data_IF_643077653847
#
_entry.id   IF_643077653847
#
_cell.length_a   1.000
_cell.length_b   1.000
_cell.length_c   1.000
_cell.angle_alpha   90.00
_cell.angle_beta   90.00
_cell.angle_gamma   90.00
#
_symmetry.space_group_name_H-M   'P 1'
#
loop_
_entity.id
_entity.type
_entity.pdbx_description
1 polymer ?
#
# COMPACT_ATOMS: atom_id res chain seq x y z
N UNK A 1 7.32 16.25 9.55
CA UNK A 1 7.58 14.65 10.53
C UNK A 1 8.79 15.52 10.81
N UNK A 2 8.80 14.78 12.44
CA UNK A 2 10.32 14.80 12.72
C UNK A 2 10.70 13.20 13.12
N UNK A 3 11.97 12.91 13.53
CA UNK A 3 12.28 11.92 14.00
C UNK A 3 11.84 10.91 15.43
N UNK A 4 11.42 10.05 15.10
CA UNK A 4 10.18 9.37 16.71
C UNK A 4 9.23 9.85 16.24
N UNK A 5 8.60 10.25 15.79
CA UNK A 5 7.51 10.65 14.84
C UNK A 5 6.81 9.23 14.19
N UNK A 6 5.41 9.12 14.07
CA UNK A 6 4.84 8.37 13.48
C UNK A 6 4.11 8.37 12.45
N UNK A 7 4.22 7.97 11.38
CA UNK A 7 2.98 8.48 9.52
C UNK A 7 2.49 7.53 9.59
N UNK A 8 1.53 7.43 9.24
CA UNK A 8 0.36 6.56 8.60
C UNK A 8 -0.11 6.71 7.01
N UNK A 9 0.72 6.78 6.17
CA UNK A 9 0.71 7.18 4.47
C UNK A 9 -0.47 6.97 4.41
N UNK A 10 -1.47 7.73 3.20
CA UNK A 10 -2.20 7.56 2.79
C UNK A 10 -1.74 7.22 1.13
N UNK A 11 -0.76 7.52 0.38
CA UNK A 11 -0.61 7.79 -0.63
C UNK A 11 1.22 7.22 -1.06
N UNK A 12 1.56 6.35 -2.12
CA UNK A 12 2.55 6.48 -2.50
C UNK A 12 3.22 6.84 -4.00
N UNK A 13 4.39 7.17 -3.83
CA UNK A 13 4.86 7.75 -4.87
C UNK A 13 5.88 6.86 -5.26
N UNK A 14 6.05 5.83 -6.46
CA UNK A 14 6.80 5.13 -6.92
C UNK A 14 7.88 5.21 -8.06
N UNK A 15 8.85 5.75 -7.30
CA UNK A 15 10.87 6.22 -8.00
C UNK A 15 11.43 4.71 -7.84
N UNK A 16 11.28 3.18 -7.90
CA UNK A 16 11.72 2.10 -7.51
C UNK A 16 11.95 2.21 -9.49
N UNK A 17 12.79 1.40 -9.85
CA UNK A 17 13.13 1.13 -11.25
C UNK A 17 13.12 -0.66 -11.42
N UNK A 18 13.67 -1.70 -10.43
CA UNK A 18 13.90 -2.94 -11.26
C UNK A 18 13.13 -3.90 -10.95
N UNK A 19 12.13 -3.53 -9.72
CA UNK A 19 11.22 -4.38 -9.12
C UNK A 19 10.31 -4.98 -9.69
N UNK A 20 10.29 -6.37 -9.64
CA UNK A 20 8.32 -6.71 -10.09
C UNK A 20 7.56 -6.54 -9.58
N UNK A 21 6.76 -5.47 -10.15
CA UNK A 21 5.46 -5.42 -9.10
C UNK A 21 4.12 -5.68 -9.61
N UNK A 22 4.08 -6.73 -10.15
CA UNK A 22 2.70 -7.48 -10.38
C UNK A 22 2.48 -9.24 -10.12
N UNK A 23 1.51 -10.03 -9.52
CA UNK A 23 1.29 -10.96 -9.78
C UNK A 23 1.42 -11.49 -11.09
N UNK A 24 0.54 -10.46 -11.88
CA UNK A 24 -0.42 -10.78 -13.19
C UNK A 24 0.84 -10.97 -14.34
N UNK A 25 0.64 -11.02 -15.80
CA UNK A 25 1.52 -11.78 -16.87
C UNK A 25 1.08 -12.48 -17.22
N UNK A 26 1.76 -13.14 -18.15
CA UNK A 26 2.08 -14.99 -18.83
C UNK A 26 0.76 -14.91 -19.11
N UNK A 27 -0.15 -14.03 -19.81
CA UNK A 27 -1.41 -14.34 -20.65
C UNK A 27 -2.50 -14.62 -19.23
N UNK A 28 -2.37 -13.68 -18.49
CA UNK A 28 -3.73 -13.44 -17.64
C UNK A 28 -3.08 -11.66 -17.05
N UNK A 29 -4.06 -10.90 -17.72
CA UNK A 29 -3.77 -9.67 -17.65
C UNK A 29 -5.14 -9.01 -16.33
N UNK A 30 -4.48 -8.00 -15.37
CA UNK A 30 -5.40 -7.28 -14.39
C UNK A 30 -4.84 -6.10 -14.36
N UNK A 31 -5.69 -5.25 -13.99
CA UNK A 31 -5.33 -3.91 -13.58
C UNK A 31 -6.09 -3.04 -12.38
N UNK A 32 -5.37 -3.58 -11.11
CA UNK A 32 -5.89 -3.43 -9.57
C UNK A 32 -5.70 -1.89 -10.03
N UNK A 33 -6.95 -1.12 -8.84
CA UNK A 33 -6.98 0.64 -8.97
C UNK A 33 -6.19 0.67 -7.96
N UNK A 34 -5.41 1.55 -7.85
CA UNK A 34 -4.21 2.46 -7.00
C UNK A 34 -4.41 3.56 -6.43
N UNK A 35 -5.46 4.38 -7.05
CA UNK A 35 -6.07 5.79 -6.68
C UNK A 35 -5.99 5.91 -5.08
N UNK A 36 -6.60 4.75 -4.41
CA UNK A 36 -6.51 5.12 -2.83
C UNK A 36 -5.62 3.19 -2.37
N UNK A 37 -4.55 3.50 -2.29
CA UNK A 37 -3.71 2.34 -1.96
C UNK A 37 -3.74 1.57 -0.80
N UNK A 38 -4.08 2.48 -0.11
CA UNK A 38 -4.26 1.69 1.84
C UNK A 38 -5.31 1.49 1.91
N UNK A 39 -5.79 0.15 2.63
CA UNK A 39 -7.22 0.07 3.47
C UNK A 39 -7.43 1.28 4.48
N UNK A 40 -8.35 2.32 4.24
CA UNK A 40 -9.01 3.03 5.06
C UNK A 40 -9.46 2.22 6.94
N UNK A 41 -9.63 1.05 6.67
CA UNK A 41 -10.33 0.39 8.23
C UNK A 41 -8.88 0.30 8.59
N UNK A 42 -8.08 -0.47 7.93
CA UNK A 42 -6.77 -0.56 8.79
C UNK A 42 -6.15 0.39 9.09
N UNK A 43 -5.73 1.11 8.42
CA UNK A 43 -5.31 2.69 8.75
C UNK A 43 -6.20 3.25 10.00
N UNK A 44 -6.78 2.98 9.81
CA UNK A 44 -7.65 4.01 11.13
C UNK A 44 -7.46 3.26 12.65
N UNK A 45 -7.88 1.58 13.12
CA UNK A 45 -6.91 1.03 13.78
C UNK A 45 -5.20 1.50 14.11
N UNK A 46 -4.90 1.47 13.18
CA UNK A 46 -3.26 1.43 13.09
C UNK A 46 -3.02 2.98 13.73
N UNK A 47 -3.62 3.84 13.62
CA UNK A 47 -3.71 5.19 13.58
C UNK A 47 -4.08 5.13 15.58
N UNK A 48 -5.62 4.78 15.43
CA UNK A 48 -6.32 4.57 17.00
C UNK A 48 -4.81 3.76 17.78
N UNK A 49 -4.14 2.85 17.57
CA UNK A 49 -3.11 2.55 18.41
C UNK A 49 -1.95 3.08 18.28
N UNK A 50 -1.61 3.35 17.54
CA UNK A 50 -0.01 4.78 17.36
C UNK A 50 -0.49 5.79 18.05
N UNK A 51 -1.39 6.20 18.60
CA UNK A 51 -1.98 7.45 19.64
C UNK A 51 -2.16 7.18 20.99
N UNK A 52 -2.73 5.71 21.14
CA UNK A 52 -2.12 5.16 22.39
C UNK A 52 -0.68 5.15 22.75
N UNK A 53 0.05 5.03 21.99
CA UNK A 53 1.95 5.10 22.61
C UNK A 53 2.29 6.35 23.31
N UNK A 54 1.46 7.47 23.33
CA UNK A 54 2.19 8.60 23.75
C UNK A 54 2.82 9.42 22.69
N UNK A 55 3.37 8.85 21.30
CA UNK A 55 4.13 8.99 20.40
C UNK A 55 3.07 10.18 19.39
N UNK A 56 3.42 11.06 18.32
CA UNK A 56 3.18 12.13 17.81
C UNK A 56 2.87 11.04 16.46
N UNK A 57 1.56 11.38 16.07
CA UNK A 57 1.07 10.56 14.58
C UNK A 57 0.41 11.68 13.81
N UNK A 58 1.05 11.17 12.24
CA UNK A 58 0.51 11.72 11.90
C UNK A 58 -0.13 10.52 10.43
N UNK A 59 -2.04 11.02 10.27
CA UNK A 59 -2.07 10.51 9.24
C UNK A 59 -2.34 11.46 7.63
N UNK A 60 -2.56 10.73 6.45
CA UNK A 60 -2.28 11.22 5.38
C UNK A 60 -0.90 11.28 4.80
N UNK A 61 -0.55 11.58 4.36
CA UNK A 61 0.73 12.12 3.31
C UNK A 61 1.12 11.11 1.92
N UNK A 62 2.03 11.56 1.60
CA UNK A 62 3.16 10.07 0.34
C UNK A 62 3.92 10.15 0.66
N UNK A 63 4.27 8.67 0.89
CA UNK A 63 5.28 8.00 0.87
C UNK A 63 5.89 8.18 -0.45
N UNK A 64 7.12 8.39 -0.75
CA UNK A 64 7.97 8.15 -2.05
C UNK A 64 8.87 7.00 -1.80
N UNK A 65 8.91 6.32 -2.72
CA UNK A 65 9.53 4.64 -2.62
C UNK A 65 10.93 4.98 -3.42
N UNK A 66 12.06 4.82 -3.02
CA UNK A 66 13.08 5.06 -3.69
C UNK A 66 13.85 3.76 -4.35
N UNK A 67 14.83 3.21 -4.89
CA UNK A 67 15.52 1.99 -5.20
C UNK A 67 16.05 1.89 -4.32
N UNK A 68 17.07 2.45 -3.40
CA UNK A 68 18.31 2.26 -3.00
C UNK A 68 19.34 1.19 -3.18
N UNK A 69 20.29 1.04 -2.97
CA UNK A 69 20.61 0.74 -1.23
C UNK A 69 21.49 2.75 -0.83
N UNK A 70 21.65 3.79 -2.26
CA UNK A 70 22.08 4.68 -1.25
C UNK A 70 21.45 5.63 -1.02
N UNK A 71 21.07 6.40 0.03
CA UNK A 71 20.14 7.44 0.48
C UNK A 71 20.39 8.33 -0.72
N UNK A 72 19.28 9.42 -0.71
CA UNK A 72 19.35 10.42 -1.74
C UNK A 72 20.15 11.35 -1.80
N UNK A 73 20.65 11.78 -2.67
CA UNK A 73 21.59 13.42 -3.24
C UNK A 73 20.65 14.59 -2.39
N UNK A 74 21.43 15.45 -1.79
CA UNK A 74 20.58 17.10 -1.94
C UNK A 74 19.29 17.13 -2.49
N UNK A 75 19.97 17.27 -4.02
CA UNK A 75 19.28 17.64 -5.14
C UNK A 75 17.97 16.70 -5.34
N UNK A 76 18.22 15.50 -5.19
CA UNK A 76 16.72 14.37 -5.46
C UNK A 76 15.74 14.39 -4.21
N UNK A 77 16.73 14.97 -2.96
CA UNK A 77 15.65 15.27 -1.39
C UNK A 77 14.60 16.79 -1.60
N UNK A 78 15.56 17.74 -2.26
CA UNK A 78 14.73 19.31 -2.50
C UNK A 78 13.48 18.80 -3.59
N UNK A 79 13.80 17.94 -4.22
CA UNK A 79 12.99 17.17 -5.85
C UNK A 79 11.84 17.20 -4.89
N UNK A 80 12.00 16.11 -4.49
CA UNK A 80 10.84 15.29 -3.75
C UNK A 80 9.85 16.10 -2.59
N UNK A 81 10.54 16.93 -1.90
CA UNK A 81 10.40 18.20 -0.99
C UNK A 81 8.85 18.91 -2.03
N UNK A 82 9.80 18.83 -3.07
CA UNK A 82 8.70 20.36 -4.05
C UNK A 82 7.46 19.46 -4.53
N UNK A 83 7.83 17.89 -5.11
CA UNK A 83 6.35 17.09 -5.11
C UNK A 83 5.34 17.51 -3.82
N UNK A 84 5.79 17.77 -2.57
CA UNK A 84 5.05 17.34 -1.53
C UNK A 84 4.75 16.41 -0.73
N UNK A 85 6.31 15.35 -1.14
CA UNK A 85 6.03 14.07 -0.07
C UNK A 85 6.69 14.14 1.10
N UNK A 86 5.93 13.15 2.03
CA UNK A 86 6.05 13.88 3.38
C UNK A 86 7.16 12.72 4.50
N UNK A 87 7.11 11.48 3.39
CA UNK A 87 8.23 10.54 3.89
C UNK A 87 8.57 9.68 2.95
N UNK A 88 10.51 9.24 3.04
CA UNK A 88 10.96 8.34 2.54
C UNK A 88 11.12 7.03 2.34
N UNK A 89 10.91 6.06 1.82
CA UNK A 89 11.90 4.61 1.92
C UNK A 89 11.95 3.97 0.71
N UNK A 90 12.58 2.60 0.94
CA UNK A 90 12.82 1.87 0.10
C UNK A 90 11.89 0.45 0.01
N UNK A 91 11.32 0.56 0.46
CA UNK A 91 10.38 -0.61 1.11
C UNK A 91 8.87 -1.10 0.57
N UNK A 92 7.76 -0.21 0.90
CA UNK A 92 6.51 -0.30 0.70
C UNK A 92 6.01 -0.18 -0.78
N UNK A 93 6.96 -0.47 -1.77
CA UNK A 93 6.60 -0.49 -3.16
C UNK A 93 7.88 -1.57 -3.97
N UNK A 94 7.32 -2.67 -4.36
CA UNK A 94 6.07 -2.95 -4.91
C UNK A 94 4.91 -3.45 -3.65
N UNK A 95 5.48 -3.56 -2.24
CA UNK A 95 4.65 -4.38 -1.45
C UNK A 95 3.14 -3.76 -1.14
N UNK A 96 3.14 -2.43 -0.91
CA UNK A 96 1.49 -2.15 -1.41
C UNK A 96 0.91 -2.84 -2.68
N UNK A 97 1.46 -2.74 -3.76
CA UNK A 97 0.84 -3.12 -5.24
C UNK A 97 0.66 -4.41 -4.70
N UNK A 98 1.50 -5.18 -4.75
CA UNK A 98 1.26 -6.82 -4.08
C UNK A 98 0.22 -7.15 -3.61
N UNK A 99 0.09 -6.05 -2.14
CA UNK A 99 -0.69 -6.85 -1.56
C UNK A 99 -2.56 -6.18 -1.91
N UNK A 100 -2.83 -5.09 -2.63
CA UNK A 100 -4.02 -4.66 -3.43
C UNK A 100 -4.30 -6.00 -4.52
N UNK A 101 -3.20 -6.54 -5.17
CA UNK A 101 -3.21 -7.11 -5.98
C UNK A 101 -3.84 -8.65 -5.51
N UNK A 102 -3.58 -9.26 -4.35
CA UNK A 102 -3.91 -9.80 -3.33
C UNK A 102 -4.79 -9.74 -2.61
N UNK A 103 -5.45 -8.71 -2.57
CA UNK A 103 -7.00 -8.24 -1.95
C UNK A 103 -6.81 -8.19 -0.53
N UNK A 104 -5.68 -8.13 -0.32
CA UNK A 104 -5.41 -7.77 1.34
C UNK A 104 -5.57 -6.74 1.57
N UNK A 105 -6.01 -6.57 3.14
CA UNK A 105 -5.65 -4.78 3.51
C UNK A 105 -4.55 -4.74 3.83
N UNK A 106 -4.01 -3.49 3.45
CA UNK A 106 -2.47 -3.23 3.39
C UNK A 106 -2.42 -1.72 4.04
N UNK A 107 -1.55 -1.24 5.07
CA UNK A 107 -1.82 -0.20 6.05
C UNK A 107 0.14 -0.30 6.34
N UNK A 108 0.72 0.95 5.85
CA UNK A 108 1.98 1.28 6.41
C UNK A 108 1.73 2.22 7.92
N UNK A 109 2.88 1.79 9.20
CA UNK A 109 3.43 2.49 9.86
C UNK A 109 4.75 2.89 9.51
N UNK A 110 5.08 4.13 9.11
CA UNK A 110 6.15 4.76 8.99
C UNK A 110 6.65 5.13 9.70
N UNK A 111 7.75 5.03 10.36
CA UNK A 111 8.75 5.66 12.21
C UNK A 111 9.68 6.59 11.40
N UNK A 112 9.87 7.44 11.49
CA UNK A 112 10.60 8.69 10.92
C UNK A 112 12.13 8.56 12.13
N UNK A 113 12.95 8.18 11.38
CA UNK A 113 14.54 7.78 11.96
C UNK A 113 15.68 9.01 11.96
N UNK A 114 15.18 10.25 11.08
CA UNK A 114 16.00 10.97 10.76
C UNK A 114 15.40 12.09 9.56
N UNK A 115 15.91 13.42 9.22
CA UNK A 115 15.32 14.16 8.25
C UNK A 115 15.93 13.71 6.53
N UNK A 116 16.33 12.66 6.18
CA UNK A 116 16.88 12.79 5.08
C UNK A 116 18.19 13.44 5.00
N UNK A 117 18.60 13.76 3.59
CA UNK A 117 19.79 14.66 3.86
C UNK A 117 19.43 15.70 3.52
N UNK A 118 18.48 16.48 3.25
CA UNK A 118 17.73 18.11 3.36
C UNK A 118 18.32 19.00 4.82
N UNK A 119 18.14 18.60 5.80
CA UNK A 119 18.19 19.03 6.99
C UNK A 119 19.74 19.65 7.11
N UNK A 120 20.47 20.85 6.59
CA UNK A 120 21.67 21.60 7.16
C UNK A 120 22.09 21.77 8.31
N UNK A 121 21.40 21.82 9.58
CA UNK A 121 21.27 21.98 10.80
C UNK A 121 21.31 20.93 11.70
N UNK A 122 21.05 19.55 11.87
CA UNK A 122 21.45 18.81 12.68
C UNK A 122 22.75 17.79 12.42
N UNK A 123 23.50 17.89 13.18
CA UNK A 123 24.81 16.96 13.18
C UNK A 123 24.40 16.14 12.18
N UNK A 124 25.59 15.96 10.77
CA UNK A 124 25.46 14.90 9.63
C UNK A 124 24.22 13.75 10.68
N UNK A 125 23.49 13.03 10.08
CA UNK A 125 22.73 11.86 10.15
C UNK A 125 24.24 10.76 10.70
N UNK A 126 24.50 10.49 11.95
CA UNK A 126 25.26 9.62 12.39
C UNK A 126 24.88 8.35 12.31
N UNK A 127 25.27 7.35 11.78
CA UNK A 127 24.76 5.92 11.92
C UNK A 127 24.63 5.57 13.73
N UNK A 128 24.67 6.16 15.01
CA UNK A 128 24.73 5.71 15.75
C UNK A 128 23.27 6.55 16.53
N UNK A 129 23.01 7.97 15.69
CA UNK A 129 21.89 8.39 16.11
C UNK A 129 20.75 7.84 15.27
N UNK A 130 20.95 7.26 14.06
CA UNK A 130 20.17 6.43 13.15
C UNK A 130 19.74 5.40 13.92
N UNK A 131 20.54 3.96 14.71
CA UNK A 131 20.50 3.30 15.30
C UNK A 131 19.46 3.15 16.62
N UNK A 132 19.88 4.62 17.13
CA UNK A 132 19.64 5.11 18.12
C UNK A 132 17.60 4.85 18.25
N UNK A 133 17.56 6.05 17.50
CA UNK A 133 16.05 6.40 16.97
C UNK A 133 15.15 4.74 16.47
N UNK A 134 16.06 4.40 15.54
CA UNK A 134 15.29 3.01 15.14
C UNK A 134 15.06 2.17 16.41
N UNK A 135 15.97 1.95 17.23
CA UNK A 135 15.88 1.04 18.63
C UNK A 135 14.11 1.31 19.50
N UNK A 136 14.59 2.52 19.15
CA UNK A 136 12.83 3.08 19.95
C UNK A 136 11.88 3.10 19.07
N UNK A 137 12.25 3.34 18.07
CA UNK A 137 11.06 3.04 16.90
C UNK A 137 10.52 1.70 17.11
N UNK A 138 11.17 0.36 17.07
CA UNK A 138 10.91 -0.85 17.49
C UNK A 138 10.14 -1.24 18.58
N UNK A 139 10.72 -0.60 19.66
CA UNK A 139 9.53 -0.80 20.65
C UNK A 139 7.91 -0.06 20.68
N UNK A 140 8.22 1.22 20.18
CA UNK A 140 7.34 1.38 19.76
C UNK A 140 6.13 0.89 18.80
N UNK A 141 6.68 0.58 17.76
CA UNK A 141 6.00 -0.59 16.43
C UNK A 141 5.33 -1.55 17.10
N UNK A 142 6.10 -2.56 18.12
CA UNK A 142 5.79 -3.45 18.80
C UNK A 142 4.61 -3.20 20.29
N UNK A 143 4.49 -2.01 20.58
CA UNK A 143 3.09 -1.55 21.38
C UNK A 143 2.06 -1.24 20.42
N UNK A 144 2.52 -0.54 19.19
CA UNK A 144 1.23 -0.77 18.27
C UNK A 144 0.86 -1.61 17.87
N UNK A 145 1.64 -2.78 17.42
CA UNK A 145 1.27 -3.76 16.93
C UNK A 145 0.23 -4.86 17.61
N UNK A 146 0.66 -5.21 18.95
CA UNK A 146 -0.26 -5.25 19.98
C UNK A 146 -1.43 -5.12 20.59
N UNK A 147 -1.81 -4.02 20.35
CA UNK A 147 -3.01 -3.02 19.99
C UNK A 147 -3.50 -3.45 18.72
N UNK A 148 -2.87 -3.27 17.47
CA UNK A 148 -3.91 -3.60 16.44
C UNK A 148 -4.10 -5.02 15.54
N UNK A 149 -3.17 -5.87 16.40
CA UNK A 149 -3.66 -6.97 15.84
C UNK A 149 -4.72 -7.77 16.72
N UNK A 150 -5.41 -7.45 17.54
CA UNK A 150 -6.56 -8.28 18.40
C UNK A 150 -7.80 -7.09 17.61
N UNK A 151 -7.50 -6.41 16.86
CA UNK A 151 -8.76 -5.56 16.07
C UNK A 151 -9.04 -5.87 14.63
N UNK A 152 -7.88 -6.35 14.05
CA UNK A 152 -7.94 -6.62 12.61
C UNK A 152 -8.49 -7.83 12.13
N UNK A 153 -9.28 -8.91 13.32
CA UNK A 153 -10.54 -9.46 12.87
C UNK A 153 -11.78 -9.05 12.53
N UNK A 154 -11.78 -7.91 13.12
CA UNK A 154 -13.29 -7.20 13.40
C UNK A 154 -13.48 -6.83 12.43
N UNK A 155 -12.88 -6.04 11.37
CA UNK A 155 -12.56 -5.05 10.05
C UNK A 155 -13.35 -6.08 8.99
N UNK A 156 -14.43 -5.30 8.57
CA UNK A 156 -15.60 -5.93 7.57
C UNK A 156 -16.16 -4.67 6.15
N UNK A 157 -15.57 -3.47 6.54
CA UNK A 157 -15.46 -1.83 5.48
C UNK A 157 -15.27 -1.89 4.53
N UNK A 158 -13.71 -2.20 4.21
CA UNK A 158 -13.50 -2.13 3.27
C UNK A 158 -13.84 -2.75 1.90
N UNK A 159 -13.48 -2.16 0.98
CA UNK A 159 -13.26 -3.18 -0.79
C UNK A 159 -12.56 -4.15 -0.97
N UNK A 160 -11.07 -4.03 0.05
CA UNK A 160 -9.61 -4.94 0.14
C UNK A 160 -10.04 -6.30 -0.41
N UNK A 161 -11.14 -6.86 -0.41
CA UNK A 161 -11.42 -8.44 -0.40
C UNK A 161 -12.27 -8.61 -1.76
N UNK A 162 -12.50 -7.36 -2.17
CA UNK A 162 -13.26 -7.48 -3.67
C UNK A 162 -12.16 -6.97 -4.42
N UNK A 163 -11.06 -6.53 -4.88
CA UNK A 163 -10.62 -5.81 -5.62
C UNK A 163 -10.06 -6.09 -7.03
N UNK A 164 -10.27 -7.59 -6.93
CA UNK A 164 -10.14 -8.22 -8.13
C UNK A 164 -11.02 -8.94 -8.78
N UNK A 165 -12.20 -8.50 -8.80
CA UNK A 165 -13.71 -9.01 -8.99
C UNK A 165 -14.11 -8.14 -10.17
N UNK A 166 -13.57 -6.51 -10.82
CA UNK A 166 -13.60 -6.19 -11.96
C UNK A 166 -12.19 -5.65 -12.38
N UNK A 167 -11.08 -6.28 -12.18
CA UNK A 167 -9.81 -5.71 -12.02
C UNK A 167 -8.97 -6.65 -13.33
N UNK A 168 -9.59 -7.77 -13.73
CA UNK A 168 -8.82 -9.18 -14.33
C UNK A 168 -9.85 -8.67 -15.94
N UNK A 169 -9.16 -8.56 -16.75
CA UNK A 169 -9.38 -8.42 -18.07
C UNK A 169 -9.65 -9.41 -19.16
N UNK A 170 -8.55 -10.49 -18.86
CA UNK A 170 -8.40 -11.57 -19.87
C UNK A 170 -9.74 -12.81 -19.43
N UNK A 171 -10.37 -13.28 -20.46
CA UNK A 171 -11.34 -13.82 -20.17
C UNK A 171 -11.26 -15.39 -19.52
N UNK A 172 -12.01 -15.64 -18.37
CA UNK A 172 -11.40 -16.76 -17.55
C UNK A 172 -11.40 -18.35 -18.38
N UNK A 173 -12.26 -17.57 -19.74
CA UNK A 173 -12.04 -19.01 -20.61
C UNK A 173 -10.57 -19.24 -21.24
N UNK A 174 -10.46 -18.09 -21.09
CA UNK A 174 -9.17 -18.13 -22.13
C UNK A 174 -7.85 -17.98 -20.89
N UNK A 175 -7.59 -18.64 -19.74
CA UNK A 175 -6.46 -18.29 -18.96
C UNK A 175 -5.58 -19.59 -19.56
N UNK A 176 -4.47 -19.42 -19.32
CA UNK A 176 -3.38 -20.43 -19.79
C UNK A 176 -3.55 -21.60 -18.25
N UNK A 177 -3.08 -22.78 -18.43
CA UNK A 177 -3.35 -24.25 -17.32
C UNK A 177 -2.27 -23.46 -16.47
N UNK A 178 -0.96 -23.00 -17.02
CA UNK A 178 0.02 -22.94 -16.21
C UNK A 178 -0.20 -21.58 -15.54
N UNK A 179 -0.34 -20.24 -15.68
CA UNK A 179 -0.89 -19.03 -15.36
C UNK A 179 -1.50 -19.03 -14.21
N UNK A 180 -2.75 -20.06 -14.65
CA UNK A 180 -4.05 -20.13 -13.27
C UNK A 180 -3.39 -20.94 -12.41
N UNK A 181 -2.69 -21.80 -12.97
CA UNK A 181 -2.39 -22.61 -11.54
C UNK A 181 -0.97 -21.70 -10.84
N UNK A 182 -0.40 -20.67 -11.05
CA UNK A 182 0.10 -20.11 -10.26
C UNK A 182 -0.32 -18.84 -9.92
N UNK A 183 -1.34 -18.25 -10.10
CA UNK A 183 -2.31 -17.20 -9.49
C UNK A 183 -3.30 -18.06 -9.08
N UNK A 184 -3.54 -19.14 -8.78
CA UNK A 184 -4.86 -20.14 -7.77
C UNK A 184 -5.60 -19.11 -6.74
N UNK A 185 -4.34 -18.70 -5.71
CA UNK A 185 -4.64 -18.35 -4.54
C UNK A 185 -5.32 -17.37 -4.52
N UNK A 186 -4.83 -16.26 -6.17
CA UNK A 186 -5.35 -14.87 -6.16
C UNK A 186 -6.83 -14.77 -6.52
N UNK A 187 -6.71 -15.70 -7.19
CA UNK A 187 -7.71 -16.26 -8.66
C UNK A 187 -9.27 -16.58 -8.10
N UNK A 188 -8.74 -18.01 -7.16
CA UNK A 188 -9.96 -18.80 -6.63
C UNK A 188 -11.37 -18.16 -6.17
N UNK A 189 -11.57 -16.77 -5.52
CA UNK A 189 -12.19 -16.51 -5.14
C UNK A 189 -13.38 -16.04 -5.99
N UNK A 190 -12.98 -15.32 -6.88
CA UNK A 190 -13.20 -14.21 -8.19
C UNK A 190 -13.21 -15.31 -9.10
N UNK A 191 -12.87 -16.63 -9.48
CA UNK A 191 -13.00 -16.93 -10.48
C UNK A 191 -12.48 -18.26 -10.18
N UNK A 192 -13.58 -19.04 -9.41
CA UNK A 192 -13.46 -20.82 -9.25
C UNK A 192 -13.18 -21.85 -10.12
N UNK A 193 -12.32 -23.02 -10.07
CA UNK A 193 -12.69 -23.78 -11.06
C UNK A 193 -13.68 -24.30 -11.37
N UNK A 194 -14.62 -24.34 -12.46
CA UNK A 194 -16.08 -24.87 -12.79
C UNK A 194 -16.04 -25.68 -11.77
N UNK A 195 -17.26 -25.30 -10.44
CA UNK A 195 -18.20 -26.63 -10.13
C UNK A 195 -19.35 -25.50 -9.28
N UNK A 196 -19.55 -24.06 -9.89
CA UNK A 196 -21.04 -22.92 -9.55
C UNK A 196 -20.84 -21.88 -10.26
N UNK A 197 -21.40 -21.70 -11.44
CA UNK A 197 -21.87 -20.34 -12.17
C UNK A 197 -22.32 -19.62 -11.11
N UNK A 198 -21.38 -18.19 -11.24
CA UNK A 198 -21.57 -17.06 -10.48
C UNK A 198 -21.69 -15.95 -12.00
N UNK A 199 -23.20 -16.01 -12.72
CA UNK A 199 -23.70 -14.74 -13.86
C UNK A 199 -22.85 -13.80 -13.27
N UNK A 200 -21.58 -13.52 -13.79
CA UNK A 200 -21.29 -11.39 -13.90
C UNK A 200 -22.27 -11.05 -15.27
N UNK A 201 -23.55 -10.54 -14.28
CA UNK A 201 -24.55 -9.79 -15.17
C UNK A 201 -23.24 -8.26 -15.58
N UNK A 202 -22.62 -8.28 -16.27
CA UNK A 202 -22.43 -6.78 -17.52
C UNK A 202 -23.91 -6.19 -17.47
N UNK A 203 -23.45 -5.15 -16.57
CA UNK A 203 -24.76 -4.22 -16.36
C UNK A 203 -25.21 -3.46 -18.16
N UNK A 204 -25.82 -3.81 -18.40
CA UNK A 204 -26.48 -3.24 -20.10
C UNK A 204 -26.86 -1.70 -19.32
N UNK A 205 -26.74 -0.33 -19.83
CA UNK A 205 -27.22 0.66 -19.49
C UNK A 205 -28.30 0.91 -20.14
N UNK A 206 -29.42 1.31 -19.11
CA UNK A 206 -31.05 1.50 -19.36
C UNK A 206 -30.63 3.01 -20.76
N UNK A 207 -30.79 2.47 -21.70
CA UNK A 207 -31.15 3.19 -22.82
C UNK A 207 -32.29 4.20 -22.46
N UNK A 208 -31.46 5.55 -21.94
CA UNK A 208 -32.41 7.18 -21.86
C UNK A 208 -33.62 7.29 -23.04
N UNK A 209 -34.83 6.64 -22.92
CA UNK A 209 -35.75 7.30 -23.90
C UNK A 209 -35.94 8.90 -23.36
N UNK A 210 -35.83 9.37 -24.36
CA UNK A 210 -36.33 10.59 -24.61
C UNK A 210 -37.82 10.55 -24.86
N UNK A 211 -38.29 11.40 -23.70
CA UNK A 211 -39.95 11.73 -24.42
C UNK A 211 -39.86 13.95 -24.62
N UNK A 212 -39.83 13.76 -25.26
CA UNK A 212 -40.72 15.57 -25.79
C UNK A 212 -42.08 15.09 -25.59
N UNK A 213 -42.77 16.19 -25.36
CA UNK A 213 -44.05 16.42 -25.12
C UNK A 213 -44.07 17.31 -23.73
#
# INVERSE_FOLDING_TARGET
>A
IRPLDLVVPAQFFDATRRRVSSFFGDGIVAHVGMAEPVCPDLAAVLEKAARQTGARVHRGGTYVCIEGPQFSTKAESRIYRSWGVDVIGMTNVPEVKLAREAELCYATLALATDYDVWHETHEAVTVEAVIRNLMSNVATARQVLGAVIPSVPALRGCACPRLLDNAVITSPTAFPPAARRRLDLLLARSFPASGRPKTVKWGTTPARRGRRG
#
